data_IF_810629636462
#
_entry.id   IF_810629636462
#
_cell.length_a   1.000
_cell.length_b   1.000
_cell.length_c   1.000
_cell.angle_alpha   90.00
_cell.angle_beta   90.00
_cell.angle_gamma   90.00
#
_symmetry.space_group_name_H-M   'P 1'
#
loop_
_entity.id
_entity.type
_entity.pdbx_description
1 polymer ?
#
# COMPACT_ATOMS: atom_id res chain seq x y z
N UNK A 1 -8.36 9.16 31.82
CA UNK A 1 -8.07 9.16 29.93
C UNK A 1 -6.61 9.78 29.48
N UNK A 2 -6.09 10.70 30.07
CA UNK A 2 -4.39 11.21 30.26
C UNK A 2 -3.47 9.93 30.35
N UNK A 3 -3.79 9.36 31.50
CA UNK A 3 -3.29 8.30 32.17
C UNK A 3 -2.33 6.91 31.14
N UNK A 4 -3.84 7.17 30.81
CA UNK A 4 -3.79 5.74 29.26
C UNK A 4 -2.70 5.78 28.28
N UNK A 5 -2.47 7.60 28.09
CA UNK A 5 -1.46 7.52 26.79
C UNK A 5 0.23 7.46 27.94
N UNK A 6 0.37 8.01 28.91
CA UNK A 6 1.56 8.11 29.31
C UNK A 6 2.51 6.72 30.00
N UNK A 7 1.63 5.62 29.93
CA UNK A 7 1.87 4.32 30.15
C UNK A 7 2.40 3.39 29.19
N UNK A 8 1.82 3.54 28.30
CA UNK A 8 2.94 3.05 26.88
C UNK A 8 4.34 3.56 26.58
N UNK A 9 5.31 2.25 27.15
CA UNK A 9 6.43 2.60 27.00
C UNK A 9 6.90 2.35 25.55
N UNK A 10 7.30 2.93 25.02
CA UNK A 10 7.58 2.05 23.48
C UNK A 10 6.51 2.93 22.09
N UNK A 11 7.50 2.27 21.14
CA UNK A 11 6.54 2.81 19.93
C UNK A 11 5.17 1.86 19.44
N UNK A 12 4.02 2.78 19.20
CA UNK A 12 2.44 2.61 18.65
C UNK A 12 3.16 2.14 17.17
N UNK A 13 2.05 1.18 16.88
CA UNK A 13 1.86 0.55 15.53
C UNK A 13 1.02 0.84 14.63
N UNK A 14 0.20 1.38 13.77
CA UNK A 14 -0.72 0.99 12.67
C UNK A 14 -0.86 0.03 13.13
N UNK A 15 -2.71 -0.24 13.56
CA UNK A 15 -3.14 -1.60 13.52
C UNK A 15 -4.45 -1.73 12.32
N UNK A 16 -4.51 -2.18 11.51
CA UNK A 16 -5.03 -2.44 10.39
C UNK A 16 -5.12 -4.07 9.99
N UNK A 17 -6.29 -4.02 9.48
CA UNK A 17 -6.28 -5.75 8.64
C UNK A 17 -5.24 -6.22 7.54
N UNK A 18 -5.41 -5.48 6.73
CA UNK A 18 -4.26 -5.45 6.07
C UNK A 18 -3.17 -4.78 6.06
N UNK A 19 -2.78 -5.03 6.74
CA UNK A 19 -1.09 -4.12 7.72
C UNK A 19 -1.04 -5.34 8.65
N UNK A 20 0.28 -5.49 7.99
CA UNK A 20 1.39 -6.50 8.92
C UNK A 20 1.59 -5.96 10.09
N UNK A 21 1.29 -7.15 11.59
CA UNK A 21 1.11 -6.16 12.54
C UNK A 21 2.81 -5.73 12.57
N UNK A 22 2.89 -4.82 13.48
CA UNK A 22 4.09 -3.98 13.86
C UNK A 22 5.36 -3.74 12.96
N UNK A 23 4.46 -3.64 11.67
CA UNK A 23 5.12 -3.20 10.67
C UNK A 23 5.31 -1.85 10.22
N UNK A 24 4.68 -0.78 10.36
CA UNK A 24 4.39 0.60 10.34
C UNK A 24 4.48 1.51 12.15
N UNK A 25 5.38 2.05 11.83
CA UNK A 25 5.18 3.02 13.48
C UNK A 25 3.95 4.09 13.38
N UNK A 26 3.21 4.24 14.07
CA UNK A 26 2.36 5.18 14.19
C UNK A 26 3.13 6.61 14.11
N UNK A 27 2.80 7.40 13.50
CA UNK A 27 2.77 8.71 13.34
C UNK A 27 1.53 9.80 12.91
N UNK A 28 1.08 10.39 13.84
CA UNK A 28 0.10 11.40 13.26
C UNK A 28 -0.14 12.18 12.05
N UNK A 29 1.02 12.51 11.67
CA UNK A 29 0.98 13.49 10.96
C UNK A 29 0.51 12.57 9.45
N UNK A 30 1.17 11.20 9.32
CA UNK A 30 1.07 10.30 8.64
C UNK A 30 -0.35 9.77 8.28
N UNK A 31 -1.18 9.29 9.56
CA UNK A 31 -2.40 8.85 9.04
C UNK A 31 -3.30 10.56 9.44
N UNK A 32 -2.95 11.91 9.36
CA UNK A 32 -3.67 12.63 9.31
C UNK A 32 -3.77 12.83 7.64
N UNK A 33 -2.81 12.91 7.00
CA UNK A 33 -3.01 13.12 5.63
C UNK A 33 -3.23 11.89 4.45
N UNK A 34 -3.73 10.52 5.51
CA UNK A 34 -4.04 9.38 4.63
C UNK A 34 -5.49 9.45 4.82
N UNK A 35 -5.61 9.92 5.90
CA UNK A 35 -7.52 10.24 6.49
C UNK A 35 -7.90 11.45 5.41
N UNK A 36 -7.01 12.16 5.37
CA UNK A 36 -7.64 13.51 4.55
C UNK A 36 -7.38 13.77 2.88
N UNK A 37 -7.04 12.72 2.67
CA UNK A 37 -6.82 12.25 1.20
C UNK A 37 -8.27 11.35 0.34
N UNK A 38 -8.49 10.50 1.48
CA UNK A 38 -9.51 9.64 1.17
C UNK A 38 -10.79 10.13 0.25
N UNK A 39 -10.55 9.09 -0.85
CA UNK A 39 -11.81 9.71 -1.58
C UNK A 39 -11.73 10.78 -2.78
N UNK A 40 -10.22 11.13 -2.92
CA UNK A 40 -10.21 12.81 -3.44
C UNK A 40 -8.33 12.63 -4.39
N UNK A 41 -8.69 13.13 -5.18
CA UNK A 41 -7.45 13.42 -6.11
C UNK A 41 -6.74 14.03 -5.74
N UNK A 42 -5.63 13.62 -5.22
CA UNK A 42 -4.47 14.35 -4.18
C UNK A 42 -3.17 14.31 -4.50
N UNK A 43 -2.64 15.70 -4.64
CA UNK A 43 -0.99 15.97 -4.66
C UNK A 43 -0.32 15.80 -3.38
N UNK A 44 0.63 14.79 -2.86
CA UNK A 44 1.18 14.84 -1.69
C UNK A 44 2.50 15.01 -1.74
N UNK A 45 2.94 16.38 -1.35
CA UNK A 45 4.27 17.29 -1.11
C UNK A 45 4.87 16.88 0.02
N UNK A 46 6.36 15.94 0.81
CA UNK A 46 6.50 15.61 1.71
C UNK A 46 7.80 15.93 1.51
N UNK A 47 9.12 16.26 2.60
CA UNK A 47 10.31 15.98 2.51
C UNK A 47 10.71 14.43 2.65
N UNK A 48 11.65 13.75 1.69
CA UNK A 48 11.92 12.87 1.29
C UNK A 48 12.12 11.54 2.48
N UNK A 49 12.52 12.24 3.60
CA UNK A 49 12.66 11.68 4.87
C UNK A 49 11.06 11.64 5.70
N UNK A 50 10.39 11.90 5.26
CA UNK A 50 9.12 11.71 5.87
C UNK A 50 8.07 11.36 5.45
N UNK A 51 8.29 9.65 4.55
CA UNK A 51 7.90 8.84 4.72
C UNK A 51 6.08 8.86 3.63
N UNK A 52 6.74 9.26 2.76
CA UNK A 52 5.92 9.29 1.40
C UNK A 52 4.81 7.78 1.06
N UNK A 53 6.11 7.04 0.79
CA UNK A 53 5.37 5.34 0.77
C UNK A 53 4.80 5.05 1.72
N UNK A 54 4.78 5.30 3.34
CA UNK A 54 4.14 4.70 4.26
C UNK A 54 2.79 5.27 3.79
N UNK A 55 2.30 6.46 3.89
CA UNK A 55 1.24 7.10 3.39
C UNK A 55 0.23 6.82 2.48
N UNK A 56 1.11 6.06 1.14
CA UNK A 56 0.77 5.21 0.11
C UNK A 56 0.01 4.19 0.59
N UNK A 57 0.92 3.17 1.13
CA UNK A 57 0.46 1.97 1.73
C UNK A 57 -0.77 2.11 2.60
N UNK A 58 -0.51 2.44 3.43
CA UNK A 58 -1.83 3.37 4.34
C UNK A 58 -3.26 3.44 3.69
N UNK A 59 -3.33 4.47 2.51
CA UNK A 59 -4.17 5.15 1.43
C UNK A 59 -4.34 3.67 1.18
N UNK A 60 -3.80 2.70 0.54
CA UNK A 60 -3.87 1.31 -0.45
C UNK A 60 -4.67 0.50 0.68
N UNK A 61 -4.09 0.33 1.47
CA UNK A 61 -4.61 -1.24 2.57
C UNK A 61 -5.95 -0.37 2.66
N UNK A 62 -6.72 0.93 3.52
CA UNK A 62 -7.85 0.93 3.53
C UNK A 62 -8.77 1.04 2.40
N UNK A 63 -8.60 1.40 1.18
CA UNK A 63 -8.73 1.54 0.01
C UNK A 63 -9.28 -0.05 -0.32
N UNK A 64 -8.51 -0.99 0.02
CA UNK A 64 -8.83 -2.49 -0.53
C UNK A 64 -9.50 -2.62 0.26
N UNK A 65 -9.41 -2.14 1.39
CA UNK A 65 -10.42 -3.13 2.67
C UNK A 65 -11.88 -2.75 2.27
N UNK A 66 -12.01 -1.39 1.96
CA UNK A 66 -13.54 -1.20 1.87
C UNK A 66 -14.10 -1.55 0.39
N UNK A 67 -13.27 -1.68 -0.92
CA UNK A 67 -13.69 -2.19 -1.64
C UNK A 67 -13.18 -3.34 -2.63
N UNK A 68 -13.08 -4.39 -1.87
CA UNK A 68 -12.98 -5.87 -1.79
C UNK A 68 -12.73 -6.00 -3.55
N UNK A 69 -13.69 -5.64 -4.03
CA UNK A 69 -13.10 -5.91 -6.09
C UNK A 69 -12.68 -4.95 -6.84
N UNK A 70 -12.53 -4.08 -6.09
CA UNK A 70 -11.45 -2.69 -6.69
C UNK A 70 -9.93 -3.25 -6.83
N UNK A 71 -9.18 -2.67 -8.06
CA UNK A 71 -8.04 -2.94 -7.91
C UNK A 71 -7.12 -1.32 -7.51
N UNK A 72 -5.75 -1.49 -6.94
CA UNK A 72 -4.99 -0.31 -6.94
C UNK A 72 -4.16 -0.16 -8.11
N UNK A 73 -4.03 0.86 -8.58
CA UNK A 73 -2.32 0.95 -9.71
C UNK A 73 -1.67 2.03 -9.12
N UNK A 74 -0.53 1.26 -9.19
CA UNK A 74 1.00 2.37 -8.88
C UNK A 74 1.57 2.22 -9.69
N UNK A 75 2.46 3.46 -10.06
CA UNK A 75 3.26 3.70 -11.23
C UNK A 75 4.29 4.12 -10.80
N UNK A 76 5.22 4.33 -11.25
CA UNK A 76 6.52 4.90 -11.13
C UNK A 76 7.44 4.78 -12.67
N UNK A 77 8.40 5.79 -12.67
CA UNK A 77 9.07 6.92 -13.70
C UNK A 77 9.87 5.34 -14.18
N UNK A 78 10.79 4.31 -13.17
CA UNK A 78 11.56 3.55 -13.41
C UNK A 78 11.23 2.44 -13.37
N UNK A 79 12.55 1.27 -13.27
CA UNK A 79 12.04 0.03 -12.99
C UNK A 79 12.59 -0.68 -11.55
N UNK A 80 13.88 0.24 -11.32
CA UNK A 80 13.90 0.25 -10.09
C UNK A 80 13.30 0.83 -9.12
N UNK A 81 12.16 1.95 -9.22
CA UNK A 81 11.68 2.16 -8.41
C UNK A 81 10.05 1.64 -8.01
N UNK A 82 10.04 1.36 -9.14
CA UNK A 82 8.54 -0.22 -9.43
C UNK A 82 9.07 -1.18 -9.05
N UNK A 83 10.16 -2.05 -8.28
CA UNK A 83 11.01 -2.96 -7.45
C UNK A 83 11.20 -2.49 -6.22
N UNK A 84 11.32 -1.50 -6.19
CA UNK A 84 11.20 -0.89 -4.75
C UNK A 84 9.79 -0.73 -3.53
N UNK A 85 8.74 -0.22 -4.79
CA UNK A 85 7.61 0.14 -4.23
C UNK A 85 7.14 -1.40 -3.55
N UNK A 86 7.16 -1.88 -5.34
CA UNK A 86 6.19 -3.25 -4.82
C UNK A 86 7.11 -4.27 -3.60
N UNK A 87 7.86 -4.27 -3.65
CA UNK A 87 9.06 -4.72 -2.37
C UNK A 87 8.72 -4.09 -0.68
N UNK A 88 7.79 -2.68 -1.03
CA UNK A 88 7.94 -2.16 0.10
C UNK A 88 6.34 -2.39 0.29
N UNK A 89 5.50 -2.40 -0.28
CA UNK A 89 4.22 -2.60 -0.18
C UNK A 89 4.29 -4.28 0.06
N UNK A 90 4.63 -5.33 -0.50
CA UNK A 90 4.29 -6.55 -0.13
C UNK A 90 4.78 -6.71 1.15
N UNK A 91 6.13 -6.29 1.63
CA UNK A 91 6.50 -6.53 2.98
C UNK A 91 6.04 -6.40 4.22
N UNK A 92 4.73 -4.86 3.95
CA UNK A 92 3.71 -4.52 4.93
C UNK A 92 2.41 -4.95 4.44
N UNK A 93 1.86 -4.96 3.46
CA UNK A 93 0.85 -5.35 3.06
C UNK A 93 0.62 -6.93 3.51
N UNK A 94 -0.40 -7.26 4.52
CA UNK A 94 -1.23 -8.35 4.71
C UNK A 94 -2.05 -8.75 3.85
N UNK A 95 -1.96 -9.06 2.20
CA UNK A 95 -2.72 -9.77 1.16
C UNK A 95 -2.43 -11.22 0.66
N UNK A 96 -2.45 -12.06 0.24
CA UNK A 96 -2.12 -12.80 -0.96
C UNK A 96 -1.24 -12.25 -1.35
N UNK A 97 0.04 -13.17 -2.21
CA UNK A 97 1.15 -12.88 -2.49
C UNK A 97 0.82 -12.89 -3.87
N UNK A 98 0.14 -13.44 -4.52
CA UNK A 98 -0.29 -13.01 -5.88
C UNK A 98 -1.21 -11.96 -5.98
N UNK A 99 -1.60 -11.32 -5.11
CA UNK A 99 -2.90 -10.04 -5.69
C UNK A 99 -1.47 -9.19 -6.13
N UNK A 100 -0.07 -8.78 -6.07
CA UNK A 100 0.53 -7.90 -6.39
C UNK A 100 1.03 -8.16 -7.77
N UNK A 101 0.89 -7.61 -8.63
CA UNK A 101 1.71 -8.36 -10.21
C UNK A 101 2.06 -7.00 -10.87
N UNK A 102 3.38 -6.72 -11.17
CA UNK A 102 4.35 -6.11 -11.91
C UNK A 102 3.99 -6.26 -13.27
N UNK A 103 4.07 -4.80 -14.22
CA UNK A 103 3.78 -4.78 -15.58
C UNK A 103 4.53 -3.95 -15.60
N UNK A 104 5.81 -3.85 -16.93
CA UNK A 104 6.68 -3.12 -17.17
C UNK A 104 6.77 -3.16 -19.03
N UNK A 105 7.35 -2.61 -19.41
CA UNK A 105 7.43 -2.35 -20.92
C UNK A 105 7.50 -3.97 -21.59
N UNK A 106 8.50 -4.42 -21.22
CA UNK A 106 8.65 -6.13 -21.81
C UNK A 106 7.45 -7.03 -21.40
N UNK A 107 6.42 -6.39 -20.61
CA UNK A 107 5.34 -7.63 -21.24
C UNK A 107 4.97 -7.06 -22.46
N UNK A 108 4.67 -8.09 -22.94
CA UNK A 108 3.52 -8.04 -24.15
C UNK A 108 2.18 -7.45 -24.14
N UNK A 109 1.90 -6.82 -25.22
CA UNK A 109 0.34 -6.63 -25.45
C UNK A 109 -0.79 -7.31 -24.20
N UNK A 110 -0.65 -8.66 -25.44
CA UNK A 110 -1.53 -9.75 -24.74
C UNK A 110 -1.37 -10.48 -23.58
N UNK A 111 -0.09 -10.51 -22.38
CA UNK A 111 0.16 -10.70 -21.50
C UNK A 111 -0.60 -9.42 -20.46
N UNK A 112 -0.55 -7.98 -20.69
CA UNK A 112 -0.67 -7.21 -20.05
C UNK A 112 -2.52 -7.15 -19.86
N UNK A 113 -2.83 -7.50 -21.06
CA UNK A 113 -4.44 -7.70 -21.18
C UNK A 113 -4.88 -8.48 -20.62
N UNK A 114 -4.11 -10.10 -20.44
CA UNK A 114 -4.73 -10.77 -19.29
C UNK A 114 -4.22 -10.66 -17.99
N UNK A 115 -3.32 -10.21 -17.52
CA UNK A 115 -2.79 -9.42 -15.88
C UNK A 115 -4.26 -8.82 -15.83
N UNK A 116 -4.51 -7.45 -16.89
CA UNK A 116 -5.31 -6.79 -16.40
C UNK A 116 -7.03 -7.53 -16.11
N UNK A 117 -7.30 -8.27 -16.67
CA UNK A 117 -8.82 -9.07 -17.16
C UNK A 117 -9.05 -9.55 -15.96
N UNK A 118 -8.10 -10.53 -15.34
CA UNK A 118 -7.85 -11.05 -14.05
C UNK A 118 -9.22 -10.59 -12.79
N UNK A 119 -10.42 -11.96 -12.68
CA UNK A 119 -11.13 -10.97 -11.64
C UNK A 119 -11.35 -11.10 -10.47
N UNK A 120 -10.16 -12.47 -10.63
CA UNK A 120 -9.98 -13.31 -9.04
C UNK A 120 -7.79 -13.40 -9.07
N UNK A 121 -7.12 -12.72 -8.95
CA UNK A 121 -6.09 -12.51 -9.15
C UNK A 121 -5.26 -13.47 -8.02
N UNK A 122 -5.67 -13.45 -6.70
CA UNK A 122 -5.17 -14.38 -5.72
C UNK A 122 -5.53 -16.02 -6.41
N UNK A 123 -6.13 -16.43 -6.98
CA UNK A 123 -6.78 -17.52 -7.74
C UNK A 123 -5.68 -17.89 -8.87
N UNK A 124 -5.40 -17.38 -9.19
CA UNK A 124 -4.30 -17.39 -10.93
C UNK A 124 -3.34 -16.65 -11.01
N UNK A 125 -2.13 -17.84 -9.96
CA UNK A 125 -0.52 -17.55 -9.58
C UNK A 125 -0.03 -17.68 -11.19
N UNK A 126 0.67 -16.23 -11.13
CA UNK A 126 1.89 -16.04 -12.31
C UNK A 126 2.80 -16.78 -11.79
N UNK A 127 2.73 -17.66 -12.64
CA UNK A 127 4.28 -18.54 -12.50
C UNK A 127 5.03 -18.67 -13.59
#
# INVERSE_FOLDING_TARGET
VADTLTRQNGPQYFNHPLIKKDCIEFRSYQNNISESVRNKNTLVILPTALGKTVIAILVCAEFLYNYKSKRVLIMAPTKPLIAQHMSSFFSVLSVPEDSITVVTGKNLPPTRMAIWNRKEIRLQHPR
#
